data_IF_202451949544
#
_entry.id   IF_202451949544
#
_cell.length_a   1.000
_cell.length_b   1.000
_cell.length_c   1.000
_cell.angle_alpha   90.00
_cell.angle_beta   90.00
_cell.angle_gamma   90.00
#
_symmetry.space_group_name_H-M   'P 1'
#
loop_
_entity.id
_entity.type
_entity.pdbx_description
1 polymer ?
#
# COMPACT_ATOMS: atom_id res chain seq x y z
N UNK A 1 13.15 16.56 -44.57
CA UNK A 1 13.44 15.01 -43.46
C UNK A 1 12.02 15.20 -42.66
N UNK A 2 10.96 14.24 -42.36
CA UNK A 2 9.86 14.69 -41.67
C UNK A 2 10.08 15.12 -40.20
N UNK A 3 9.22 16.42 -40.34
CA UNK A 3 8.76 17.06 -38.78
C UNK A 3 7.88 15.65 -37.84
N UNK A 4 8.77 15.25 -37.36
CA UNK A 4 8.53 14.17 -36.13
C UNK A 4 7.87 15.04 -35.10
N UNK A 5 6.55 14.61 -34.38
CA UNK A 5 6.25 15.23 -33.34
C UNK A 5 6.75 15.55 -32.30
N UNK A 6 7.34 16.90 -31.63
CA UNK A 6 8.43 17.07 -31.28
C UNK A 6 7.92 16.25 -29.38
N UNK A 7 6.68 15.57 -29.27
CA UNK A 7 6.22 14.98 -27.86
C UNK A 7 6.31 14.07 -28.06
N UNK A 8 6.30 13.37 -29.11
CA UNK A 8 6.91 11.47 -28.95
C UNK A 8 7.29 10.75 -28.26
N UNK A 9 7.06 10.08 -27.17
CA UNK A 9 8.47 9.33 -26.39
C UNK A 9 9.18 8.55 -27.18
N UNK A 10 10.38 8.35 -26.92
CA UNK A 10 11.85 7.88 -27.34
C UNK A 10 11.09 6.34 -27.07
N UNK A 11 12.21 5.17 -27.40
CA UNK A 11 12.24 3.86 -27.32
C UNK A 11 12.06 3.72 -25.46
N UNK A 12 12.31 4.10 -25.09
CA UNK A 12 12.40 4.69 -23.39
C UNK A 12 11.33 5.28 -22.55
N UNK A 13 10.08 5.28 -23.42
CA UNK A 13 9.23 5.90 -23.28
C UNK A 13 9.31 7.55 -22.50
N UNK A 14 10.54 8.19 -22.71
CA UNK A 14 10.75 9.76 -22.31
C UNK A 14 10.35 10.86 -23.38
N UNK A 15 9.63 11.28 -23.11
CA UNK A 15 9.00 12.78 -23.69
C UNK A 15 10.26 13.87 -23.88
N UNK A 16 10.78 13.73 -24.83
CA UNK A 16 11.84 15.05 -25.28
C UNK A 16 11.85 16.27 -25.00
N UNK A 17 10.42 16.57 -25.28
CA UNK A 17 10.23 18.08 -24.88
C UNK A 17 8.36 18.07 -24.16
N UNK A 18 8.31 19.08 -23.20
CA UNK A 18 6.90 19.24 -22.62
C UNK A 18 6.60 20.73 -23.46
N UNK A 19 4.76 20.82 -22.91
CA UNK A 19 4.45 21.85 -22.55
C UNK A 19 3.99 22.44 -20.98
N UNK A 20 4.75 23.92 -20.74
CA UNK A 20 5.42 23.42 -19.28
C UNK A 20 3.62 24.54 -18.64
N UNK A 21 3.14 24.56 -17.66
CA UNK A 21 2.23 25.59 -16.93
C UNK A 21 1.64 26.44 -17.89
N UNK A 22 2.66 27.40 -18.37
CA UNK A 22 2.53 28.83 -19.02
C UNK A 22 1.79 28.78 -20.32
N UNK A 23 2.01 27.33 -20.97
CA UNK A 23 2.08 27.24 -22.27
C UNK A 23 3.16 27.31 -23.56
N UNK A 24 4.74 27.19 -22.44
CA UNK A 24 5.80 27.72 -23.11
C UNK A 24 6.18 25.66 -23.67
N UNK A 25 6.99 25.78 -25.08
CA UNK A 25 7.49 24.44 -25.26
C UNK A 25 8.42 24.50 -24.84
N UNK A 26 9.10 23.70 -23.91
CA UNK A 26 10.68 23.27 -23.41
C UNK A 26 10.83 21.97 -23.90
N UNK A 27 12.28 22.03 -24.09
CA UNK A 27 13.10 20.79 -24.76
C UNK A 27 13.90 20.32 -23.28
N UNK A 28 13.66 19.07 -23.24
CA UNK A 28 14.09 18.52 -22.21
C UNK A 28 15.76 18.06 -22.52
N UNK A 29 16.92 18.83 -21.53
CA UNK A 29 17.80 18.42 -21.83
C UNK A 29 18.33 16.87 -21.87
N UNK A 30 19.61 16.29 -22.74
CA UNK A 30 19.96 15.39 -23.30
C UNK A 30 20.82 14.78 -21.53
N UNK A 31 21.24 15.34 -20.84
CA UNK A 31 22.04 14.85 -19.32
C UNK A 31 20.75 14.51 -18.51
N UNK A 32 19.49 15.11 -19.01
CA UNK A 32 18.14 14.76 -18.20
C UNK A 32 17.88 13.47 -18.25
N UNK A 33 17.54 12.88 -20.13
CA UNK A 33 17.56 11.89 -20.76
C UNK A 33 18.14 10.83 -20.17
N UNK A 34 19.32 10.78 -20.60
CA UNK A 34 20.81 10.14 -19.54
C UNK A 34 20.44 9.51 -18.11
N UNK A 35 20.20 10.63 -17.49
CA UNK A 35 19.75 10.62 -15.54
C UNK A 35 18.80 8.97 -15.83
N UNK A 36 17.47 9.67 -16.80
CA UNK A 36 16.52 9.02 -16.27
C UNK A 36 16.30 7.60 -16.96
N UNK A 37 17.04 7.13 -18.16
CA UNK A 37 17.85 5.66 -18.96
C UNK A 37 18.52 5.02 -17.39
N UNK A 38 19.34 6.04 -17.20
CA UNK A 38 19.97 5.21 -16.20
C UNK A 38 19.18 5.00 -14.30
N UNK A 39 18.66 5.65 -14.16
CA UNK A 39 17.59 5.44 -13.06
C UNK A 39 16.80 4.60 -13.52
N UNK A 40 16.43 3.99 -14.46
CA UNK A 40 15.69 2.77 -15.12
C UNK A 40 16.29 1.62 -15.40
N UNK A 41 17.93 1.32 -14.62
CA UNK A 41 18.60 0.38 -15.31
C UNK A 41 19.14 0.46 -16.49
N UNK A 42 19.13 1.54 -17.00
CA UNK A 42 19.29 1.39 -18.48
C UNK A 42 20.66 1.36 -18.94
N UNK A 43 21.12 0.95 -19.42
CA UNK A 43 22.36 1.69 -20.12
C UNK A 43 22.42 3.20 -21.26
N UNK A 44 22.50 4.22 -21.09
CA UNK A 44 22.04 5.29 -21.71
C UNK A 44 22.79 5.20 -23.43
N UNK A 45 23.42 4.26 -23.74
CA UNK A 45 24.25 4.03 -24.94
C UNK A 45 22.93 2.77 -25.79
N UNK A 46 22.47 2.27 -24.77
CA UNK A 46 21.26 1.38 -25.74
C UNK A 46 19.83 1.79 -26.09
N UNK A 47 19.65 1.41 -27.69
CA UNK A 47 18.54 1.90 -28.27
C UNK A 47 16.76 1.94 -27.23
N UNK A 48 16.88 0.90 -26.78
CA UNK A 48 15.53 0.27 -26.12
C UNK A 48 15.61 -0.12 -24.90
N UNK A 49 14.83 -0.35 -23.72
CA UNK A 49 14.88 -1.34 -22.63
C UNK A 49 14.69 -2.77 -22.51
N UNK A 50 14.97 -3.48 -22.46
CA UNK A 50 14.72 -5.00 -22.37
C UNK A 50 13.02 -5.55 -22.83
N UNK A 51 13.06 -6.21 -23.79
CA UNK A 51 11.99 -6.35 -24.17
C UNK A 51 10.95 -7.63 -23.30
N UNK A 52 9.97 -7.27 -22.46
CA UNK A 52 9.18 -8.59 -21.66
C UNK A 52 7.48 -8.28 -21.64
N UNK A 53 7.51 -9.85 -22.91
CA UNK A 53 6.32 -10.14 -23.46
C UNK A 53 5.41 -10.81 -22.71
N UNK A 54 5.34 -11.24 -21.33
CA UNK A 54 5.11 -12.11 -20.59
C UNK A 54 3.87 -11.43 -19.67
N UNK A 55 3.37 -9.95 -19.68
CA UNK A 55 2.30 -9.81 -18.98
C UNK A 55 1.58 -9.41 -20.58
N UNK A 56 -0.10 -10.39 -20.46
CA UNK A 56 -0.83 -9.42 -21.59
C UNK A 56 -1.83 -8.31 -21.12
N UNK A 57 -2.21 -7.75 -21.00
CA UNK A 57 -3.09 -7.19 -20.57
C UNK A 57 -4.61 -6.95 -21.54
N UNK A 58 -5.82 -7.66 -21.73
CA UNK A 58 -6.36 -7.43 -22.77
C UNK A 58 -7.89 -7.09 -21.97
N UNK A 59 -8.84 -6.83 -23.07
CA UNK A 59 -9.75 -6.15 -22.80
C UNK A 59 -11.07 -7.08 -22.70
N UNK A 60 -11.97 -7.04 -21.59
CA UNK A 60 -13.16 -7.77 -21.95
C UNK A 60 -13.63 -7.88 -22.95
N UNK A 61 -14.06 -9.03 -24.05
CA UNK A 61 -14.86 -8.97 -24.94
C UNK A 61 -13.69 -8.82 -26.52
N UNK A 62 -12.67 -8.61 -25.80
CA UNK A 62 -11.23 -8.48 -27.50
C UNK A 62 -10.74 -9.88 -27.47
N UNK A 63 -10.25 -10.01 -28.39
CA UNK A 63 -9.58 -11.34 -28.64
C UNK A 63 -7.88 -10.46 -28.97
N UNK A 64 -6.65 -11.26 -28.33
CA UNK A 64 -5.66 -10.68 -28.17
C UNK A 64 -4.49 -11.92 -28.98
N UNK A 65 -4.07 -11.92 -30.12
CA UNK A 65 -2.94 -12.58 -30.63
C UNK A 65 -1.98 -12.87 -29.60
N UNK A 66 -1.58 -13.91 -29.11
CA UNK A 66 -0.32 -14.48 -28.81
C UNK A 66 0.54 -15.70 -29.42
N UNK A 67 1.33 -15.60 -30.15
CA UNK A 67 1.83 -16.25 -31.19
C UNK A 67 2.64 -17.16 -30.10
N UNK A 68 2.17 -19.05 -30.53
CA UNK A 68 2.73 -20.23 -29.51
C UNK A 68 2.01 -19.98 -28.36
N UNK A 69 0.57 -19.42 -28.28
CA UNK A 69 -0.37 -19.55 -27.10
C UNK A 69 -1.11 -21.08 -27.49
N UNK A 70 -0.87 -22.11 -26.19
CA UNK A 70 -1.71 -23.66 -26.33
C UNK A 70 -2.32 -23.69 -25.35
N UNK A 71 -2.44 -23.44 -24.01
CA UNK A 71 -3.03 -23.25 -22.52
C UNK A 71 -2.66 -22.15 -21.60
N UNK A 72 -4.38 -21.64 -21.21
CA UNK A 72 -4.59 -20.72 -20.68
C UNK A 72 -5.12 -21.47 -19.76
N UNK A 73 -4.77 -21.19 -18.24
CA UNK A 73 -5.27 -21.83 -16.75
C UNK A 73 -6.04 -19.88 -16.38
N UNK A 74 -7.77 -20.25 -16.04
CA UNK A 74 -8.41 -19.02 -15.37
C UNK A 74 -7.82 -19.33 -14.36
N UNK A 75 -8.60 -17.83 -13.33
CA UNK A 75 -8.12 -17.41 -12.18
C UNK A 75 -8.61 -18.39 -10.93
N UNK A 76 -10.22 -18.97 -11.78
CA UNK A 76 -10.45 -20.43 -10.88
C UNK A 76 -9.91 -21.91 -11.02
N UNK A 77 -8.68 -21.67 -11.58
CA UNK A 77 -7.94 -22.78 -11.83
C UNK A 77 -8.45 -23.65 -12.80
N UNK A 78 -9.56 -23.47 -13.53
CA UNK A 78 -10.59 -24.02 -14.85
C UNK A 78 -9.15 -24.05 -16.20
N UNK A 79 -8.90 -24.71 -17.38
CA UNK A 79 -8.41 -25.10 -17.96
C UNK A 79 -8.36 -24.61 -19.38
N UNK A 80 -8.43 -24.20 -20.31
CA UNK A 80 -8.61 -24.21 -21.86
C UNK A 80 -7.29 -24.62 -22.90
N UNK A 81 -7.80 -25.16 -23.91
CA UNK A 81 -6.62 -25.27 -24.70
C UNK A 81 -7.27 -23.99 -25.54
N UNK A 82 -6.15 -23.62 -26.35
CA UNK A 82 -5.87 -22.42 -26.86
C UNK A 82 -5.01 -22.31 -28.53
N UNK A 83 -5.40 -21.55 -29.19
CA UNK A 83 -4.36 -21.53 -30.51
C UNK A 83 -3.87 -20.18 -31.04
N UNK A 84 -2.70 -20.24 -30.34
CA UNK A 84 -1.91 -18.70 -31.16
C UNK A 84 -3.16 -17.33 -30.61
N UNK A 85 -3.95 -17.50 -29.87
CA UNK A 85 -5.10 -15.92 -29.72
C UNK A 85 -5.57 -16.55 -27.86
N UNK A 86 -5.64 -14.99 -27.29
CA UNK A 86 -6.11 -15.48 -26.18
C UNK A 86 -8.09 -15.14 -26.32
N UNK A 87 -8.58 -16.31 -26.34
CA UNK A 87 -10.13 -16.28 -26.57
C UNK A 87 -10.96 -14.59 -25.82
N UNK A 88 -11.88 -14.30 -26.84
CA UNK A 88 -12.61 -12.86 -26.37
C UNK A 88 -13.70 -13.13 -25.27
N UNK A 89 -13.70 -14.39 -24.80
CA UNK A 89 -14.60 -15.16 -23.69
C UNK A 89 -14.18 -15.00 -22.10
N UNK A 90 -13.02 -14.43 -22.21
CA UNK A 90 -12.39 -15.16 -20.73
C UNK A 90 -13.28 -13.91 -19.77
N UNK A 91 -13.32 -14.38 -18.65
CA UNK A 91 -13.49 -13.75 -17.67
C UNK A 91 -12.53 -13.18 -17.53
N UNK A 92 -13.11 -11.98 -16.09
CA UNK A 92 -12.30 -10.83 -16.02
C UNK A 92 -11.37 -11.46 -14.98
N UNK A 93 -10.45 -10.84 -14.74
CA UNK A 93 -9.41 -11.22 -13.57
C UNK A 93 -7.65 -11.27 -14.07
N UNK A 94 -7.58 -12.20 -13.44
CA UNK A 94 -5.78 -12.81 -13.95
C UNK A 94 -5.48 -14.60 -14.05
N UNK A 95 -4.89 -14.66 -15.54
CA UNK A 95 -5.07 -15.82 -15.78
C UNK A 95 -3.32 -16.32 -15.82
N UNK A 96 -3.49 -17.67 -16.27
CA UNK A 96 -1.98 -17.93 -16.76
C UNK A 96 -1.85 -18.42 -17.91
N UNK A 97 -1.20 -17.93 -18.93
CA UNK A 97 -0.69 -18.86 -20.44
C UNK A 97 0.54 -19.21 -20.74
N UNK A 98 0.48 -20.38 -21.19
CA UNK A 98 1.33 -21.50 -21.50
C UNK A 98 1.59 -20.66 -22.95
N UNK A 99 2.74 -20.80 -23.14
CA UNK A 99 3.63 -20.53 -24.61
C UNK A 99 4.26 -21.30 -25.11
N UNK A 100 4.29 -21.88 -26.58
CA UNK A 100 5.34 -22.98 -26.40
C UNK A 100 6.83 -22.35 -26.83
N UNK A 101 7.52 -23.09 -26.01
CA UNK A 101 8.88 -22.54 -26.30
C UNK A 101 8.90 -21.60 -25.33
N UNK A 102 8.02 -21.35 -24.74
CA UNK A 102 8.99 -20.17 -23.49
C UNK A 102 9.35 -20.79 -21.92
N UNK A 103 9.89 -20.29 -21.75
CA UNK A 103 10.44 -21.06 -20.34
C UNK A 103 10.23 -19.97 -19.52
N UNK A 104 9.39 -19.42 -19.24
CA UNK A 104 9.10 -18.43 -18.37
C UNK A 104 7.38 -18.56 -18.55
N UNK A 105 6.17 -17.77 -17.35
CA UNK A 105 4.95 -18.22 -17.37
C UNK A 105 4.54 -17.06 -17.95
N UNK A 106 3.65 -16.72 -19.28
CA UNK A 106 2.75 -15.53 -19.26
C UNK A 106 1.44 -15.14 -18.83
N UNK A 107 1.18 -14.36 -18.25
CA UNK A 107 0.15 -13.70 -17.60
C UNK A 107 -0.70 -13.02 -18.88
N UNK A 108 -1.86 -13.38 -18.13
CA UNK A 108 -3.32 -12.40 -19.15
C UNK A 108 -3.76 -11.71 -17.97
N UNK A 109 -4.31 -10.91 -17.92
CA UNK A 109 -5.05 -9.76 -16.99
C UNK A 109 -6.19 -9.48 -18.17
N UNK A 110 -6.90 -9.26 -18.18
CA UNK A 110 -8.79 -9.14 -18.28
C UNK A 110 -9.24 -8.23 -17.87
N UNK A 111 -9.14 -6.98 -18.79
CA UNK A 111 -9.88 -5.68 -17.33
C UNK A 111 -11.06 -5.62 -17.96
N UNK A 112 -12.23 -5.13 -17.59
CA UNK A 112 -13.52 -4.77 -17.64
C UNK A 112 -13.39 -3.36 -18.53
N UNK A 113 -12.36 -3.22 -18.57
CA UNK A 113 -12.37 -1.53 -19.47
C UNK A 113 -13.33 -0.22 -18.94
N UNK A 114 -14.13 -0.19 -18.02
CA UNK A 114 -14.44 0.78 -17.00
C UNK A 114 -14.41 0.55 -15.45
N UNK A 115 -14.22 1.53 -14.86
CA UNK A 115 -14.72 1.36 -13.29
C UNK A 115 -15.77 1.31 -13.06
N UNK A 116 -16.00 0.45 -11.98
CA UNK A 116 -17.13 0.47 -11.07
C UNK A 116 -18.00 1.40 -11.00
N UNK A 117 -19.18 1.83 -11.14
CA UNK A 117 -19.92 2.94 -10.69
C UNK A 117 -21.29 1.98 -10.09
N UNK A 118 -21.38 2.78 -8.80
CA UNK A 118 -23.21 2.18 -8.53
C UNK A 118 -24.29 2.93 -9.12
N UNK A 119 -25.21 1.87 -9.81
CA UNK A 119 -26.08 2.11 -10.18
C UNK A 119 -27.09 3.24 -9.76
N UNK A 120 -27.07 4.49 -10.26
CA UNK A 120 -28.10 5.87 -9.89
C UNK A 120 -27.02 6.55 -9.05
N UNK A 121 -26.01 6.73 -8.77
CA UNK A 121 -24.77 7.31 -7.70
C UNK A 121 -24.91 9.14 -8.05
N UNK A 122 -26.04 9.69 -7.03
CA UNK A 122 -26.48 10.75 -6.99
C UNK A 122 -26.55 10.75 -5.47
N UNK A 123 -25.36 11.11 -4.89
CA UNK A 123 -25.50 11.17 -3.35
C UNK A 123 -24.36 12.68 -2.93
N UNK A 124 -24.39 12.68 -1.67
CA UNK A 124 -23.44 13.59 -0.94
C UNK A 124 -22.67 12.79 -0.28
N UNK A 125 -21.57 13.54 0.14
CA UNK A 125 -20.83 12.82 1.61
C UNK A 125 -20.11 13.88 2.12
N UNK A 126 -19.39 13.69 3.50
CA UNK A 126 -18.15 14.24 4.21
C UNK A 126 -16.88 13.97 3.54
N UNK A 127 -15.43 15.14 3.57
CA UNK A 127 -14.41 15.09 3.61
C UNK A 127 -14.20 15.38 4.61
N UNK A 128 -13.55 14.32 5.63
CA UNK A 128 -12.66 14.78 6.67
C UNK A 128 -11.94 13.83 7.01
N UNK A 129 -10.48 15.44 6.83
CA UNK A 129 -9.11 14.42 7.99
C UNK A 129 -9.39 14.09 8.85
N UNK A 130 -9.32 12.70 9.37
CA UNK A 130 -9.44 11.67 10.01
C UNK A 130 -9.13 11.84 11.60
N UNK A 131 -7.14 12.51 11.51
CA UNK A 131 -6.40 12.52 12.30
C UNK A 131 -6.91 14.00 13.53
N UNK A 132 -8.16 14.90 12.71
CA UNK A 132 -8.93 15.64 13.41
C UNK A 132 -10.53 15.65 14.05
N UNK A 133 -10.73 14.74 13.76
CA UNK A 133 -12.47 13.89 14.29
C UNK A 133 -12.50 13.22 15.08
N UNK A 134 -11.84 14.31 16.48
CA UNK A 134 -11.70 13.68 17.69
C UNK A 134 -13.66 13.40 18.71
N UNK A 135 -13.69 12.19 18.81
CA UNK A 135 -14.63 12.25 20.11
C UNK A 135 -14.27 12.26 21.49
N UNK A 136 -15.03 12.33 22.30
CA UNK A 136 -14.25 12.40 24.23
C UNK A 136 -13.99 11.24 24.38
N UNK A 137 -13.90 10.42 23.42
CA UNK A 137 -12.85 8.79 23.72
C UNK A 137 -11.98 8.64 22.90
N UNK A 138 -11.46 9.77 22.29
CA UNK A 138 -10.49 9.85 21.24
C UNK A 138 -8.99 9.99 22.81
N UNK A 139 -7.82 9.40 21.96
CA UNK A 139 -6.55 9.43 22.65
C UNK A 139 -5.77 10.61 21.76
N UNK A 140 -6.04 11.68 22.16
CA UNK A 140 -5.66 13.11 21.21
C UNK A 140 -5.60 13.21 19.78
N UNK A 141 -6.26 12.70 19.44
CA UNK A 141 -6.30 12.55 17.66
C UNK A 141 -7.52 10.91 17.14
N UNK A 142 -8.33 11.44 16.32
CA UNK A 142 -9.59 10.66 15.76
C UNK A 142 -8.53 9.45 15.24
N UNK A 143 -9.65 8.53 15.51
CA UNK A 143 -9.22 7.18 15.17
C UNK A 143 -10.83 6.59 14.60
N UNK A 144 -10.19 5.27 14.46
CA UNK A 144 -11.13 3.78 13.09
C UNK A 144 -12.48 3.91 13.92
N UNK A 145 -12.82 4.16 14.93
CA UNK A 145 -13.91 4.19 16.13
C UNK A 145 -14.76 5.50 16.24
N UNK A 146 -13.93 6.81 15.90
CA UNK A 146 -14.59 8.15 15.77
C UNK A 146 -15.08 8.06 13.97
N UNK A 147 -14.26 7.64 13.26
CA UNK A 147 -14.71 6.91 11.55
C UNK A 147 -15.49 6.62 11.72
N UNK A 148 -15.94 5.43 12.29
CA UNK A 148 -17.25 4.64 12.53
C UNK A 148 -18.38 5.43 13.04
N UNK A 149 -17.91 6.05 13.91
CA UNK A 149 -19.39 6.91 14.60
C UNK A 149 -19.55 7.77 13.50
N UNK A 150 -18.63 8.74 12.98
CA UNK A 150 -18.61 9.62 11.83
C UNK A 150 -19.85 9.46 10.79
N UNK A 151 -19.33 8.16 10.58
CA UNK A 151 -19.96 6.92 9.17
C UNK A 151 -21.72 7.07 9.96
N UNK A 152 -21.36 6.20 10.73
CA UNK A 152 -22.99 6.09 11.11
C UNK A 152 -23.89 7.45 11.19
N UNK A 153 -23.40 8.70 11.86
CA UNK A 153 -24.06 10.03 11.81
C UNK A 153 -24.50 10.11 10.40
N UNK A 154 -23.44 10.62 9.70
CA UNK A 154 -23.52 10.52 8.04
C UNK A 154 -24.38 10.00 7.30
N UNK A 155 -24.26 8.46 7.65
CA UNK A 155 -25.36 7.79 6.83
C UNK A 155 -27.13 7.85 7.53
N UNK A 156 -26.90 8.11 8.61
CA UNK A 156 -28.43 8.64 9.33
C UNK A 156 -29.11 10.46 8.40
N UNK A 157 -28.11 10.93 8.41
CA UNK A 157 -28.34 12.04 7.88
C UNK A 157 -28.42 12.21 6.00
N UNK A 158 -28.91 10.86 6.04
CA UNK A 158 -28.91 10.81 4.29
C UNK A 158 -27.39 11.01 3.39
N UNK A 159 -26.28 11.05 4.02
CA UNK A 159 -25.13 10.72 3.06
C UNK A 159 -25.03 9.32 2.42
N UNK A 160 -24.47 9.73 1.23
CA UNK A 160 -23.81 8.63 0.80
C UNK A 160 -22.63 8.05 0.40
N UNK A 161 -21.78 8.97 0.98
CA UNK A 161 -20.50 8.29 1.70
C UNK A 161 -19.58 9.01 2.43
N UNK A 162 -18.42 8.75 2.73
CA UNK A 162 -17.47 9.40 3.66
C UNK A 162 -15.90 9.54 3.03
N UNK A 163 -15.42 10.54 2.80
CA UNK A 163 -13.90 10.43 2.09
C UNK A 163 -13.67 11.07 3.27
N UNK A 164 -12.05 10.13 3.32
CA UNK A 164 -10.85 10.44 4.61
C UNK A 164 -10.20 10.20 3.75
N UNK A 165 -8.55 11.11 4.56
CA UNK A 165 -7.18 11.39 4.60
C UNK A 165 -6.56 9.77 3.97
N UNK A 166 -5.50 9.82 3.25
CA UNK A 166 -4.63 8.81 3.54
C UNK A 166 -4.42 8.32 5.18
N UNK A 167 -4.36 6.63 4.94
CA UNK A 167 -4.28 6.47 6.54
C UNK A 167 -3.33 4.95 6.32
N UNK A 168 -2.45 5.21 5.61
CA UNK A 168 -0.85 4.65 4.81
C UNK A 168 -0.06 5.14 6.27
N UNK A 169 0.56 3.86 6.43
CA UNK A 169 1.57 3.59 6.98
C UNK A 169 2.90 4.87 7.27
N UNK A 170 3.19 4.96 8.28
CA UNK A 170 4.65 5.87 8.70
C UNK A 170 5.19 4.93 9.62
N UNK A 171 6.99 5.31 9.44
CA UNK A 171 7.55 4.90 9.95
C UNK A 171 7.75 5.13 11.62
N UNK A 172 7.71 3.91 12.76
CA UNK A 172 7.77 3.75 13.88
C UNK A 172 8.38 4.54 14.69
N UNK A 173 9.28 5.42 14.50
CA UNK A 173 10.20 6.32 14.81
C UNK A 173 9.20 7.80 15.27
N UNK A 174 9.99 8.66 15.92
CA UNK A 174 10.28 10.09 16.46
C UNK A 174 10.95 10.69 15.62
N UNK A 175 10.94 12.23 15.82
CA UNK A 175 9.60 12.44 15.55
C UNK A 175 9.03 11.25 14.13
N UNK A 176 7.68 12.13 13.91
CA UNK A 176 7.00 10.77 13.16
C UNK A 176 6.62 12.21 12.22
N UNK A 177 6.76 11.34 10.74
CA UNK A 177 5.92 12.24 9.30
C UNK A 177 4.39 12.47 9.70
N UNK A 178 3.91 13.47 9.64
CA UNK A 178 2.71 13.85 9.47
C UNK A 178 2.08 14.39 8.46
N UNK A 179 2.29 14.17 7.37
CA UNK A 179 1.79 14.47 6.22
C UNK A 179 1.64 13.10 5.88
N UNK A 180 0.24 12.96 5.42
CA UNK A 180 -0.57 11.71 4.92
C UNK A 180 -0.39 11.19 3.44
N UNK A 181 0.64 12.03 2.67
CA UNK A 181 1.21 12.01 1.62
C UNK A 181 2.75 11.36 1.26
N UNK A 182 3.38 11.52 2.43
CA UNK A 182 4.39 10.56 2.40
C UNK A 182 4.75 9.59 3.17
N UNK A 183 4.05 8.69 3.00
CA UNK A 183 4.14 7.17 3.86
C UNK A 183 5.50 6.19 3.98
N UNK A 184 5.02 5.66 4.30
CA UNK A 184 6.53 4.57 4.51
C UNK A 184 6.30 3.52 3.55
N UNK A 185 4.47 3.10 3.38
CA UNK A 185 4.19 2.40 2.75
C UNK A 185 2.50 2.53 2.24
N UNK A 186 2.42 2.68 1.26
CA UNK A 186 0.97 2.87 0.46
C UNK A 186 -0.31 1.51 0.83
N UNK A 187 0.22 0.74 1.02
CA UNK A 187 -0.45 -0.67 1.51
C UNK A 187 -0.93 -0.86 2.33
N UNK A 188 -0.14 -0.47 3.47
CA UNK A 188 -0.07 -0.75 5.03
C UNK A 188 -0.85 0.45 5.80
N UNK A 189 -1.59 0.04 6.97
CA UNK A 189 -2.14 1.34 7.61
C UNK A 189 -1.02 1.94 8.91
N UNK A 190 -0.98 3.10 9.21
CA UNK A 190 -0.84 3.45 10.16
C UNK A 190 -1.45 3.21 11.88
N UNK A 191 -0.77 2.70 12.49
CA UNK A 191 -1.29 2.25 13.90
C UNK A 191 -1.46 3.59 14.42
N UNK A 192 -1.18 4.66 14.13
CA UNK A 192 -1.92 6.04 15.20
C UNK A 192 -3.22 6.01 14.77
N UNK A 193 -4.09 5.39 13.89
CA UNK A 193 -5.79 5.50 13.84
C UNK A 193 -6.45 4.21 14.11
N UNK A 194 -5.65 3.46 15.13
CA UNK A 194 -6.22 2.34 16.46
C UNK A 194 -6.84 3.01 17.39
N UNK A 195 -8.16 2.35 17.40
CA UNK A 195 -8.71 2.69 18.57
C UNK A 195 -8.41 1.61 19.32
N UNK A 196 -7.51 1.96 20.92
CA UNK A 196 -7.25 0.97 21.64
C UNK A 196 -8.09 0.34 22.58
N UNK A 197 -9.19 1.17 22.86
CA UNK A 197 -9.92 0.01 23.72
C UNK A 197 -10.77 -0.69 23.15
N UNK A 198 -10.80 -1.03 21.47
CA UNK A 198 -11.13 -2.20 20.70
C UNK A 198 -10.38 -2.83 20.49
N UNK A 199 -9.25 -2.78 21.03
CA UNK A 199 -7.87 -3.73 20.27
C UNK A 199 -7.89 -4.93 21.36
N UNK A 200 -7.87 -6.30 21.00
CA UNK A 200 -7.96 -7.36 21.55
C UNK A 200 -6.74 -7.84 22.68
N UNK A 201 -7.54 -7.77 23.78
CA UNK A 201 -6.25 -7.97 24.97
C UNK A 201 -6.15 -6.43 25.73
N UNK A 202 -6.95 -5.03 25.04
CA UNK A 202 -7.18 -4.03 25.72
C UNK A 202 -7.70 -4.42 27.42
N UNK A 203 -9.01 -4.69 27.32
CA UNK A 203 -10.27 -5.55 28.83
C UNK A 203 -9.00 -6.01 29.54
N UNK A 204 -7.79 -6.72 29.78
CA UNK A 204 -7.35 -7.26 30.77
C UNK A 204 -5.56 -6.43 30.81
N UNK A 205 -5.56 -5.74 29.56
CA UNK A 205 -4.43 -5.05 29.67
C UNK A 205 -4.47 -3.26 30.81
N UNK A 206 -3.68 -3.42 31.38
CA UNK A 206 -3.13 -2.26 32.23
C UNK A 206 -3.13 -0.90 31.73
N UNK A 207 -4.08 -0.32 31.21
CA UNK A 207 -4.13 1.16 30.45
C UNK A 207 -4.34 2.61 31.26
N UNK A 208 -4.79 2.36 31.91
CA UNK A 208 -5.46 3.13 32.84
C UNK A 208 -4.42 4.82 32.88
N UNK A 209 -3.27 4.67 33.23
CA UNK A 209 -2.32 5.51 32.92
C UNK A 209 -1.86 6.05 31.36
N UNK A 210 -2.21 5.31 30.60
CA UNK A 210 -1.83 5.75 29.12
C UNK A 210 -3.55 6.19 28.18
N UNK A 211 -4.20 5.80 29.13
CA UNK A 211 -5.99 6.46 28.90
C UNK A 211 -5.83 7.53 29.52
N UNK A 212 -5.32 7.94 30.81
CA UNK A 212 -5.72 8.93 31.30
C UNK A 212 -5.13 9.89 30.00
N UNK A 213 -3.63 9.96 29.90
CA UNK A 213 -2.78 10.54 29.28
C UNK A 213 -3.35 11.12 28.25
N UNK A 214 -4.05 10.20 27.34
CA UNK A 214 -4.88 10.22 25.86
C UNK A 214 -6.14 11.00 26.20
N UNK A 215 -6.75 11.16 27.21
CA UNK A 215 -7.52 12.37 27.32
C UNK A 215 -6.94 13.62 27.72
N UNK A 216 -5.99 13.45 28.30
CA UNK A 216 -5.17 15.12 28.71
C UNK A 216 -4.94 15.27 27.06
N UNK A 217 -4.81 15.04 26.42
CA UNK A 217 -4.13 15.29 24.98
C UNK A 217 -5.42 15.84 24.03
N UNK A 218 -6.61 14.90 24.19
CA UNK A 218 -7.88 15.37 23.44
C UNK A 218 -7.69 17.09 24.02
N UNK A 219 -7.55 16.94 25.20
CA UNK A 219 -8.54 18.52 25.78
C UNK A 219 -7.52 19.83 24.67
N UNK A 220 -5.89 19.19 24.49
CA UNK A 220 -5.24 20.62 23.51
C UNK A 220 -5.75 20.75 22.07
N UNK A 221 -5.51 22.13 21.84
CA UNK A 221 -6.33 22.47 20.53
C UNK A 221 -5.44 21.71 19.07
N UNK A 222 -4.22 21.75 19.95
CA UNK A 222 -3.38 20.78 18.81
C UNK A 222 -2.98 19.82 18.75
N UNK A 223 -2.77 18.90 18.05
CA UNK A 223 -2.68 17.16 17.65
C UNK A 223 -0.97 17.02 17.78
N UNK A 224 -0.68 16.68 18.83
CA UNK A 224 0.83 16.50 19.49
C UNK A 224 0.72 15.06 18.86
N UNK A 225 1.22 14.92 17.89
CA UNK A 225 1.24 13.36 16.82
C UNK A 225 2.55 12.40 17.35
N UNK A 226 3.31 13.03 17.68
CA UNK A 226 4.68 12.31 18.76
C UNK A 226 4.02 11.49 19.64
N UNK A 227 3.69 11.98 20.33
CA UNK A 227 3.16 11.76 22.13
C UNK A 227 1.78 10.79 22.10
N UNK A 228 0.68 11.50 21.18
CA UNK A 228 -0.31 9.96 20.46
C UNK A 228 0.03 9.02 20.29
N UNK A 229 1.04 8.80 19.09
CA UNK A 229 1.51 7.46 18.81
C UNK A 229 2.58 6.79 19.82
N UNK A 230 3.47 7.36 20.82
CA UNK A 230 3.64 6.71 21.90
C UNK A 230 3.29 5.97 22.59
N UNK A 231 2.11 7.00 23.02
CA UNK A 231 1.22 6.05 24.10
C UNK A 231 0.39 5.41 23.34
N UNK A 232 -0.02 5.13 22.14
CA UNK A 232 -1.09 3.79 21.18
C UNK A 232 0.06 3.31 21.14
N UNK A 233 1.17 2.82 20.52
CA UNK A 233 2.04 1.79 20.79
C UNK A 233 2.45 1.04 22.10
N UNK A 234 2.80 1.86 22.74
CA UNK A 234 2.98 1.17 24.67
C UNK A 234 1.59 0.80 24.35
N UNK A 235 0.31 1.04 24.26
CA UNK A 235 -1.02 0.48 24.73
C UNK A 235 -1.04 -1.06 23.30
N UNK A 236 -0.64 -0.77 22.91
CA UNK A 236 -0.56 -1.97 21.86
C UNK A 236 0.22 -2.76 22.24
N UNK A 237 1.26 -2.68 22.42
CA UNK A 237 2.17 -3.72 23.31
C UNK A 237 1.87 -3.86 24.53
N UNK A 238 1.18 -3.36 25.56
CA UNK A 238 0.42 -3.72 26.64
C UNK A 238 -0.88 -4.86 26.12
N UNK A 239 -1.55 -4.48 25.24
CA UNK A 239 -2.57 -5.20 24.79
C UNK A 239 -2.14 -6.89 23.97
N UNK A 240 -0.96 -6.78 22.98
CA UNK A 240 -0.53 -8.00 22.53
C UNK A 240 0.04 -8.80 23.56
N UNK A 241 0.85 -8.01 24.65
CA UNK A 241 1.58 -9.50 25.55
C UNK A 241 0.19 -9.87 26.20
N UNK A 242 -1.09 -9.43 26.56
CA UNK A 242 -1.98 -10.06 26.72
C UNK A 242 -2.73 -11.66 25.88
N UNK A 243 -2.60 -10.96 24.99
CA UNK A 243 -2.97 -12.42 23.34
C UNK A 243 -1.91 -13.01 22.94
N UNK A 244 -0.60 -12.78 22.90
CA UNK A 244 0.44 -13.52 22.08
C UNK A 244 0.33 -14.86 21.79
N UNK A 245 -0.12 -14.84 23.10
CA UNK A 245 0.13 -17.00 23.37
C UNK A 245 -0.95 -17.33 22.63
N UNK A 246 -2.16 -17.25 22.49
CA UNK A 246 -3.41 -17.40 21.82
C UNK A 246 -3.61 -16.99 20.34
N UNK A 247 -2.75 -16.05 19.88
CA UNK A 247 -3.26 -15.59 18.46
C UNK A 247 -3.13 -16.37 17.28
N UNK A 248 -2.21 -17.74 17.26
CA UNK A 248 -1.89 -18.63 16.06
C UNK A 248 -3.39 -19.24 16.28
N UNK A 249 -3.90 -19.45 17.61
CA UNK A 249 -5.16 -20.56 17.08
C UNK A 249 -6.34 -19.88 16.58
N UNK A 250 -6.50 -18.30 16.77
CA UNK A 250 -7.09 -17.06 16.10
C UNK A 250 -7.88 -17.27 14.84
N UNK A 251 -8.89 -17.98 14.40
CA UNK A 251 -9.13 -18.40 13.07
C UNK A 251 -9.59 -17.57 11.73
N UNK A 252 -9.39 -15.96 12.65
CA UNK A 252 -9.62 -14.60 12.17
C UNK A 252 -8.22 -14.36 11.73
N UNK A 253 -7.45 -14.04 12.57
CA UNK A 253 -6.31 -14.21 12.36
C UNK A 253 -5.45 -14.34 11.57
N UNK A 254 -5.66 -15.76 11.41
CA UNK A 254 -4.62 -17.05 10.63
C UNK A 254 -5.20 -16.34 9.27
N UNK A 255 -6.70 -16.33 8.81
CA UNK A 255 -7.34 -15.76 7.39
C UNK A 255 -6.81 -14.74 6.82
N UNK A 256 -6.57 -13.35 8.13
CA UNK A 256 -5.88 -12.49 7.44
C UNK A 256 -4.20 -12.10 6.99
N UNK A 257 -3.66 -13.88 7.87
CA UNK A 257 -2.13 -13.86 7.60
C UNK A 257 -2.00 -14.62 5.98
N UNK A 258 -3.09 -14.91 5.74
CA UNK A 258 -3.63 -16.01 4.07
C UNK A 258 -3.46 -15.18 3.44
N UNK A 259 -4.70 -14.15 3.75
CA UNK A 259 -5.41 -12.95 2.67
C UNK A 259 -4.25 -12.05 2.56
N UNK A 260 -3.23 -11.52 3.40
CA UNK A 260 -2.22 -10.45 3.16
C UNK A 260 -1.04 -11.16 2.60
N UNK A 261 -0.40 -12.28 3.26
CA UNK A 261 0.98 -13.20 2.36
C UNK A 261 1.94 -12.46 2.79
N UNK A 262 2.97 -12.71 1.96
CA UNK A 262 4.19 -12.20 2.48
C UNK A 262 4.88 -11.02 2.34
N UNK A 263 3.75 -10.45 2.12
CA UNK A 263 3.95 -8.79 1.93
C UNK A 263 4.08 -8.08 3.78
N UNK A 264 2.87 -9.11 4.29
CA UNK A 264 2.69 -8.51 5.39
C UNK A 264 3.95 -8.64 6.38
N UNK A 265 4.37 -9.76 6.14
CA UNK A 265 5.65 -10.45 6.31
C UNK A 265 7.14 -9.30 6.65
N UNK A 266 7.00 -9.54 5.30
CA UNK A 266 8.03 -7.98 4.72
C UNK A 266 8.30 -6.65 5.45
N UNK A 267 6.56 -6.53 5.08
CA UNK A 267 6.60 -5.16 6.21
C UNK A 267 6.97 -5.16 7.11
N UNK A 268 6.24 -5.87 7.65
CA UNK A 268 6.33 -6.17 9.83
C UNK A 268 8.23 -6.15 10.41
N UNK A 269 8.95 -7.25 9.03
CA UNK A 269 10.02 -6.88 9.32
C UNK A 269 10.77 -5.45 8.88
N UNK A 270 10.13 -5.07 7.85
CA UNK A 270 10.56 -3.66 7.61
C UNK A 270 10.61 -2.67 8.43
N UNK A 271 9.26 -2.53 9.45
CA UNK A 271 9.19 -1.94 10.37
C UNK A 271 10.44 -2.07 11.88
N UNK A 272 10.67 -3.47 12.29
CA UNK A 272 11.49 -3.75 13.26
C UNK A 272 12.52 -3.29 12.58
N UNK A 273 13.47 -3.64 11.15
CA UNK A 273 14.82 -2.86 11.25
C UNK A 273 14.70 -1.42 11.04
N UNK A 274 13.35 -0.98 10.77
CA UNK A 274 13.59 1.02 11.29
C UNK A 274 13.87 1.12 12.89
N UNK A 275 12.99 0.52 13.35
CA UNK A 275 13.53 0.55 14.77
C UNK A 275 14.60 0.37 15.40
N UNK A 276 15.69 -0.40 14.68
CA UNK A 276 16.73 -0.71 15.15
C UNK A 276 17.85 -0.46 14.30
N UNK A 277 17.49 0.20 13.46
CA UNK A 277 18.51 1.36 12.50
C UNK A 277 18.64 2.45 11.82
N UNK A 278 16.95 2.82 12.17
CA UNK A 278 16.58 4.09 11.98
C UNK A 278 15.33 4.41 10.68
N UNK A 279 15.58 5.25 9.63
CA UNK A 279 14.24 5.59 8.75
C UNK A 279 14.84 5.42 7.38
N UNK A 280 15.86 5.28 7.14
CA UNK A 280 17.00 5.41 5.95
C UNK A 280 17.52 3.65 5.66
N UNK A 281 16.66 2.45 4.96
CA UNK A 281 17.39 1.38 5.15
C UNK A 281 18.63 1.29 4.12
N UNK A 282 19.14 2.54 3.29
CA UNK A 282 20.17 2.59 2.66
C UNK A 282 21.31 2.69 3.12
N UNK A 283 21.19 2.98 4.21
CA UNK A 283 21.75 3.27 6.11
C UNK A 283 22.19 1.82 6.33
N UNK A 284 21.37 1.11 6.41
CA UNK A 284 21.75 0.35 7.18
C UNK A 284 22.73 -0.93 6.58
N UNK A 285 23.64 -1.58 7.52
CA UNK A 285 24.17 -2.49 7.01
C UNK A 285 24.36 -3.34 5.99
N UNK A 286 24.99 -3.57 5.10
CA UNK A 286 24.42 -4.08 3.85
C UNK A 286 23.91 -5.48 3.63
N UNK A 287 23.97 -6.22 4.67
CA UNK A 287 23.39 -7.04 4.54
C UNK A 287 21.53 -7.05 4.37
N UNK A 288 21.46 -5.66 5.46
CA UNK A 288 19.93 -5.60 5.28
C UNK A 288 18.95 -4.67 4.42
N UNK A 289 20.09 -4.65 3.48
CA UNK A 289 19.68 -3.60 2.52
C UNK A 289 18.70 -4.78 1.35
N UNK A 290 18.95 -6.02 1.11
CA UNK A 290 17.62 -6.43 0.65
C UNK A 290 17.11 -7.39 1.01
N UNK A 291 15.97 -7.26 0.95
CA UNK A 291 14.74 -7.94 1.53
C UNK A 291 14.82 -9.70 1.75
N UNK A 292 15.21 -10.02 0.33
CA UNK A 292 15.28 -11.52 0.79
C UNK A 292 16.98 -12.06 1.33
N UNK A 293 17.64 -11.28 1.42
CA UNK A 293 19.10 -11.47 2.13
C UNK A 293 18.75 -12.48 3.10
N UNK A 294 19.83 -13.44 3.58
CA UNK A 294 19.88 -14.13 4.91
C UNK A 294 19.96 -13.48 6.18
N UNK A 295 20.74 -12.35 6.03
CA UNK A 295 20.44 -11.71 7.05
C UNK A 295 19.21 -11.18 7.87
N UNK A 296 18.63 -10.81 6.48
CA UNK A 296 17.05 -10.15 7.08
C UNK A 296 16.37 -11.13 7.42
N UNK A 297 16.60 -12.82 7.01
CA UNK A 297 15.75 -14.04 8.26
C UNK A 297 16.13 -13.96 8.98
N UNK A 298 17.64 -14.01 9.34
CA UNK A 298 18.44 -14.14 10.56
C UNK A 298 17.47 -13.43 11.83
N UNK A 299 17.59 -11.72 11.44
CA UNK A 299 17.49 -10.64 11.92
C UNK A 299 15.82 -11.04 12.81
N UNK A 300 14.87 -11.43 11.35
CA UNK A 300 13.70 -11.60 11.55
C UNK A 300 13.18 -12.52 12.76
N UNK A 301 14.12 -14.10 12.78
CA UNK A 301 14.18 -14.80 13.40
C UNK A 301 14.51 -14.32 15.00
N UNK A 302 15.66 -13.42 15.23
CA UNK A 302 16.14 -13.57 16.60
C UNK A 302 14.65 -12.19 17.07
N UNK A 303 13.91 -11.33 16.37
CA UNK A 303 13.25 -10.57 16.66
C UNK A 303 12.02 -11.08 16.39
N UNK A 304 11.44 -12.35 16.41
CA UNK A 304 10.40 -12.95 16.06
C UNK A 304 8.65 -12.18 16.40
N UNK A 305 8.95 -12.02 17.56
CA UNK A 305 8.09 -11.12 18.88
C UNK A 305 7.90 -9.67 18.25
N UNK A 306 8.35 -9.26 18.28
CA UNK A 306 8.52 -7.64 17.31
C UNK A 306 7.68 -7.47 15.90
N UNK A 307 8.36 -8.65 14.96
CA UNK A 307 7.52 -9.04 13.77
C UNK A 307 6.36 -9.06 13.54
N UNK A 308 5.88 -10.51 14.88
CA UNK A 308 4.46 -10.91 15.25
C UNK A 308 3.58 -9.47 15.85
N UNK A 309 4.45 -8.94 16.58
CA UNK A 309 3.60 -7.47 16.82
C UNK A 309 3.39 -6.58 15.70
N UNK A 310 4.26 -6.59 14.89
CA UNK A 310 4.01 -5.37 13.84
C UNK A 310 2.66 -5.99 12.85
N UNK A 311 2.74 -7.31 12.36
CA UNK A 311 1.64 -7.92 11.97
C UNK A 311 -0.12 -7.81 12.50
N UNK A 312 0.51 -8.33 14.23
CA UNK A 312 -1.12 -8.07 14.71
C UNK A 312 -1.47 -6.86 14.88
N UNK A 313 -0.50 -5.60 14.44
CA UNK A 313 -1.06 -3.93 14.88
C UNK A 313 -1.67 -4.13 13.32
N UNK A 314 -1.48 -4.53 12.41
CA UNK A 314 -2.06 -4.47 11.01
C UNK A 314 -3.64 -5.56 10.85
N UNK A 315 -3.43 -6.83 11.92
CA UNK A 315 -5.06 -7.22 12.13
C UNK A 315 -5.85 -6.05 12.84
N UNK A 316 -5.10 -5.53 13.60
CA UNK A 316 -5.72 -5.04 14.50
C UNK A 316 -6.77 -3.76 13.37
N UNK A 317 -6.14 -2.87 12.49
CA UNK A 317 -6.60 -2.02 12.05
C UNK A 317 -7.24 -2.55 10.92
N UNK A 318 -6.75 -3.73 10.10
CA UNK A 318 -7.47 -4.19 9.19
C UNK A 318 -9.52 -4.65 9.34
N UNK A 319 -9.59 -5.01 11.18
CA UNK A 319 -10.88 -5.80 11.58
C UNK A 319 -11.82 -4.20 11.63
N UNK A 320 -10.81 -3.09 12.76
CA UNK A 320 -11.71 -1.92 12.71
C UNK A 320 -11.66 -0.63 11.69
N UNK A 321 -10.83 -0.91 10.55
CA UNK A 321 -11.22 -0.32 9.71
C UNK A 321 -12.66 -0.80 8.25
N UNK A 322 -12.69 -1.93 8.44
CA UNK A 322 -13.81 -3.11 8.02
C UNK A 322 -14.84 -2.76 8.64
N UNK A 323 -14.94 -2.86 10.16
CA UNK A 323 -16.23 -1.96 10.77
C UNK A 323 -16.46 -0.27 10.88
N UNK A 324 -15.53 0.22 10.63
CA UNK A 324 -15.77 1.51 10.16
C UNK A 324 -16.06 1.97 8.93
N UNK A 325 -16.17 1.16 7.84
CA UNK A 325 -16.83 1.17 6.41
C UNK A 325 -18.02 0.42 6.20
N UNK A 326 -18.71 -0.51 7.56
CA UNK A 326 -20.08 -1.12 7.44
C UNK A 326 -21.05 -0.40 7.10
N UNK A 327 -21.12 0.75 8.23
CA UNK A 327 -22.30 2.08 8.25
C UNK A 327 -22.21 2.63 7.01
N UNK A 328 -21.63 2.82 6.17
CA UNK A 328 -21.24 3.94 5.32
C UNK A 328 -20.17 3.55 4.39
N UNK A 329 -20.61 3.63 2.49
CA UNK A 329 -19.52 3.76 2.03
C UNK A 329 -17.99 5.14 2.65
N UNK A 330 -16.90 3.75 2.18
CA UNK A 330 -15.89 4.83 2.80
C UNK A 330 -15.18 5.30 1.16
N UNK A 331 -14.61 6.41 0.58
CA UNK A 331 -13.85 6.87 -0.07
C UNK A 331 -12.14 6.94 0.70
N UNK A 332 -11.30 6.54 0.38
CA UNK A 332 -10.04 6.08 0.43
C UNK A 332 -9.56 7.30 -0.36
N UNK A 333 -8.53 8.01 0.09
CA UNK A 333 -7.04 8.71 -0.70
C UNK A 333 -6.33 8.01 -0.62
N UNK A 334 -5.64 7.59 -2.13
CA UNK A 334 -4.30 6.70 -2.22
C UNK A 334 -3.40 7.72 -2.38
N UNK A 335 -1.92 7.88 -1.81
CA UNK A 335 -1.29 9.29 -1.98
C UNK A 335 -0.41 8.86 -3.25
N UNK A 336 0.35 9.55 -3.81
CA UNK A 336 1.15 9.36 -5.43
C UNK A 336 1.81 8.43 -4.99
N UNK A 337 2.74 8.53 -4.32
CA UNK A 337 4.20 7.73 -3.74
C UNK A 337 3.95 7.62 -2.46
N UNK A 338 5.40 7.39 -1.86
CA UNK A 338 5.62 6.21 -0.34
C UNK A 338 7.24 7.49 -0.57
N UNK A 339 7.93 7.71 0.69
CA UNK A 339 9.21 7.82 1.06
C UNK A 339 10.06 6.59 0.31
N UNK A 340 11.03 7.47 -0.48
CA UNK A 340 11.84 6.97 -0.97
C UNK A 340 13.19 6.15 -0.27
N UNK A 341 12.86 6.51 1.37
CA UNK A 341 14.11 5.34 2.32
C UNK A 341 12.68 4.41 3.28
N UNK A 342 11.35 4.59 2.74
CA UNK A 342 10.46 3.48 3.55
C UNK A 342 10.20 2.16 3.00
N UNK A 343 9.01 1.44 3.71
CA UNK A 343 9.17 0.03 3.65
C UNK A 343 8.66 -0.36 2.05
N UNK A 344 7.84 0.64 1.09
CA UNK A 344 7.57 0.23 -0.63
C UNK A 344 8.66 0.16 -0.90
N UNK A 345 9.74 1.18 -0.71
CA UNK A 345 10.82 1.60 -1.35
C UNK A 345 12.27 0.12 -1.14
N UNK A 346 12.09 -0.03 0.54
CA UNK A 346 12.63 -0.80 0.37
C UNK A 346 12.44 -2.98 0.43
N UNK A 347 10.82 -2.77 -0.05
CA UNK A 347 10.34 -4.24 -0.16
C UNK A 347 10.49 -4.62 -2.05
N UNK A 348 10.13 -3.32 -2.78
CA UNK A 348 9.83 -3.44 -4.26
C UNK A 348 10.84 -2.48 -5.30
N UNK A 349 12.35 -2.67 -4.30
CA UNK A 349 13.67 -1.78 -5.25
C UNK A 349 13.13 -2.33 -6.84
N UNK A 350 13.25 -3.70 -6.91
CA UNK A 350 13.02 -4.03 -8.40
C UNK A 350 12.30 -3.68 -9.27
N UNK A 351 10.90 -2.63 -8.56
CA UNK A 351 10.08 -1.95 -9.71
C UNK A 351 10.28 -0.49 -9.75
N UNK A 352 10.78 -0.20 -8.86
CA UNK A 352 11.13 1.73 -8.43
C UNK A 352 12.46 2.08 -9.54
N UNK A 353 12.66 2.89 -10.07
CA UNK A 353 13.28 3.56 -10.84
C UNK A 353 14.01 4.38 -9.40
N UNK A 354 14.94 4.07 -8.99
CA UNK A 354 16.10 4.96 -7.91
C UNK A 354 16.87 5.99 -8.49
N UNK A 355 17.21 6.93 -7.68
CA UNK A 355 17.90 8.51 -8.37
C UNK A 355 16.69 9.26 -9.28
N UNK A 356 15.39 9.22 -9.41
CA UNK A 356 14.26 10.38 -10.27
C UNK A 356 13.37 10.64 -8.60
N UNK A 357 13.37 11.60 -8.84
CA UNK A 357 11.92 12.42 -7.65
C UNK A 357 10.75 13.25 -8.35
#
# INVERSE_FOLDING_TARGET
MSGGDASAPDAWGIVPAYEDAFGTWTEVPEATIDALVAAMGGDPDADAPPSSDTVHVVRAGRRATVDGAVRITLEDGTTREVEGEVPDDLPWGYHELEVRGADTPHRVIVSPGTCHLPDGLRTWGWAAQLYAVRSADSWGMGDLADLRRLARWSADAGAGTLLVNPLAAVDPLTPRETSPYYPTSRRFLDPVYARIDEAPGAAAADLDDLRARGAELNEVPTIDRDEVASRKTEALERCYAVVSDGLDADPRYRRFLDERGPDLDRFAIHQTLTELHGDRWRTWPEGLQAPSSPEVHRVAADHVDRVRFHRWVQYVLDEQLRRAGEPLALLGDLPIGSDPDGADAWMWQDVLAEGVT
#
